data_IF_025492058178
#
_entry.id   IF_025492058178
#
_cell.length_a   1.000
_cell.length_b   1.000
_cell.length_c   1.000
_cell.angle_alpha   90.00
_cell.angle_beta   90.00
_cell.angle_gamma   90.00
#
_symmetry.space_group_name_H-M   'P 1'
#
loop_
_entity.id
_entity.type
_entity.pdbx_description
1 polymer ?
#
# COMPACT_ATOMS: atom_id res chain seq x y z
N UNK A 1 -18.99 15.23 -11.18
CA UNK A 1 -17.60 15.30 -11.91
C UNK A 1 -17.15 14.60 -12.93
N UNK A 2 -15.96 15.10 -13.63
CA UNK A 2 -15.54 15.01 -14.59
C UNK A 2 -15.10 13.56 -14.79
N UNK A 3 -14.94 13.02 -16.11
CA UNK A 3 -14.12 11.34 -16.22
C UNK A 3 -12.93 11.29 -15.83
N UNK A 4 -12.31 12.61 -15.61
CA UNK A 4 -10.79 12.79 -15.00
C UNK A 4 -11.07 12.58 -13.68
N UNK A 5 -11.35 12.95 -12.86
CA UNK A 5 -12.06 12.83 -11.41
C UNK A 5 -12.56 11.30 -10.73
N UNK A 6 -13.33 10.75 -11.74
CA UNK A 6 -13.44 9.83 -11.77
C UNK A 6 -12.78 8.81 -11.98
N UNK A 7 -11.92 8.73 -12.53
CA UNK A 7 -10.55 8.03 -12.86
C UNK A 7 -9.54 8.09 -11.42
N UNK A 8 -9.34 9.55 -11.62
CA UNK A 8 -8.15 10.04 -10.23
C UNK A 8 -9.20 9.01 -9.06
N UNK A 9 -9.95 9.09 -8.50
CA UNK A 9 -10.63 8.21 -7.39
C UNK A 9 -10.70 6.57 -7.82
N UNK A 10 -10.82 5.90 -8.60
CA UNK A 10 -10.42 5.34 -8.73
C UNK A 10 -9.09 4.28 -8.73
N UNK A 11 -8.62 5.24 -9.00
CA UNK A 11 -6.88 4.53 -8.77
C UNK A 11 -6.36 5.12 -7.03
N UNK A 12 -7.10 6.04 -6.35
CA UNK A 12 -6.67 6.28 -5.41
C UNK A 12 -7.62 5.19 -4.45
N UNK A 13 -8.83 4.73 -5.09
CA UNK A 13 -8.88 3.42 -4.17
C UNK A 13 -8.29 2.28 -4.23
N UNK A 14 -7.59 1.94 -6.01
CA UNK A 14 -6.98 1.28 -5.96
C UNK A 14 -5.79 0.83 -5.22
N UNK A 15 -5.08 2.20 -5.16
CA UNK A 15 -3.63 2.34 -4.40
C UNK A 15 -3.97 1.74 -2.74
N UNK A 16 -4.84 2.48 -2.16
CA UNK A 16 -5.04 2.25 -1.11
C UNK A 16 -5.61 0.77 -0.68
N UNK A 17 -6.19 0.31 -1.70
CA UNK A 17 -6.32 -1.75 -1.48
C UNK A 17 -5.08 -2.02 -1.59
N UNK A 18 -4.11 -1.61 -2.57
CA UNK A 18 -3.15 -2.33 -2.87
C UNK A 18 -1.69 -1.90 -1.56
N UNK A 19 -2.18 -1.09 -0.76
CA UNK A 19 -1.15 -0.64 0.41
C UNK A 19 -1.55 -1.39 1.50
N UNK A 20 -3.02 -1.64 1.52
CA UNK A 20 -3.70 -2.60 2.67
C UNK A 20 -3.27 -4.13 2.41
N UNK A 21 -3.08 -4.84 0.99
CA UNK A 21 -3.05 -5.92 0.69
C UNK A 21 -1.65 -6.28 1.24
N UNK A 22 -0.66 -5.24 0.92
CA UNK A 22 1.13 -5.32 1.13
C UNK A 22 1.34 -5.62 2.41
N UNK A 23 0.33 -4.44 3.22
CA UNK A 23 0.58 -4.89 4.90
C UNK A 23 0.45 -6.22 5.30
N UNK A 24 -1.29 -6.57 5.27
CA UNK A 24 -1.57 -8.16 5.44
C UNK A 24 -0.04 -9.01 4.87
N UNK A 25 0.68 -9.24 3.48
CA UNK A 25 1.50 -9.85 3.41
C UNK A 25 2.55 -9.77 4.22
N UNK A 26 2.88 -8.63 4.35
CA UNK A 26 4.22 -7.88 5.27
C UNK A 26 4.03 -8.01 6.66
N UNK A 27 3.23 -8.53 6.85
CA UNK A 27 2.63 -8.50 8.38
C UNK A 27 3.01 -10.08 8.77
N UNK A 28 2.31 -11.11 7.72
CA UNK A 28 2.76 -12.48 8.04
C UNK A 28 3.93 -13.03 8.42
N UNK A 29 3.75 -14.38 9.05
CA UNK A 29 5.22 -14.87 9.25
C UNK A 29 6.12 -15.10 8.64
N UNK A 30 6.57 -15.41 7.53
CA UNK A 30 7.54 -15.71 6.69
C UNK A 30 6.92 -15.18 4.88
N UNK A 31 7.44 -13.47 4.63
CA UNK A 31 7.23 -13.06 3.88
C UNK A 31 7.81 -13.34 2.14
N UNK A 32 7.66 -13.96 1.27
CA UNK A 32 7.91 -14.34 -0.01
C UNK A 32 7.95 -13.33 -1.09
N UNK A 33 8.70 -12.76 -2.27
CA UNK A 33 8.10 -12.92 -3.48
C UNK A 33 7.80 -13.73 -4.43
N UNK A 34 7.27 -13.35 -5.61
CA UNK A 34 6.71 -14.07 -6.31
C UNK A 34 7.31 -15.04 -7.15
N UNK A 35 8.98 -15.02 -6.89
CA UNK A 35 10.01 -15.79 -7.34
C UNK A 35 10.51 -16.51 -6.24
N UNK A 36 9.75 -16.89 -4.99
CA UNK A 36 9.82 -17.42 -3.80
C UNK A 36 10.97 -17.07 -2.80
N UNK A 37 11.65 -15.57 -3.02
CA UNK A 37 13.18 -15.72 -1.95
C UNK A 37 12.03 -14.60 -0.80
N UNK A 38 12.88 -15.14 0.15
CA UNK A 38 11.97 -14.03 1.23
C UNK A 38 12.82 -13.09 1.04
N UNK A 39 11.47 -12.08 2.10
CA UNK A 39 12.11 -10.21 2.10
C UNK A 39 12.67 -10.10 3.48
N UNK A 40 13.76 -9.48 3.15
CA UNK A 40 15.00 -8.95 4.27
C UNK A 40 14.02 -8.66 5.07
N UNK A 41 14.77 -8.31 6.34
CA UNK A 41 14.35 -7.46 7.65
C UNK A 41 14.29 -5.73 7.04
N UNK A 42 15.00 -5.45 6.54
CA UNK A 42 15.29 -3.90 6.47
C UNK A 42 14.24 -3.50 4.94
N UNK A 43 14.26 -4.59 3.61
CA UNK A 43 12.73 -4.06 2.47
C UNK A 43 11.34 -4.35 2.98
N UNK A 44 11.62 -5.15 4.21
CA UNK A 44 9.80 -5.46 4.85
C UNK A 44 9.64 -4.36 5.53
N UNK A 45 10.32 -3.86 6.76
CA UNK A 45 10.32 -2.55 7.33
C UNK A 45 10.59 -1.31 6.63
N UNK A 46 10.94 -0.98 5.71
CA UNK A 46 10.61 -0.11 4.80
C UNK A 46 9.34 -0.04 3.71
N UNK A 47 8.79 -1.00 3.38
CA UNK A 47 7.48 -1.64 2.91
C UNK A 47 6.73 -1.10 3.52
N UNK A 48 6.53 -1.47 4.60
CA UNK A 48 5.38 -1.99 5.77
C UNK A 48 5.46 -0.29 6.29
N UNK A 49 6.33 0.82 6.42
CA UNK A 49 6.45 2.24 6.77
C UNK A 49 5.79 2.83 5.57
N UNK A 50 5.95 2.80 4.45
CA UNK A 50 5.37 3.29 3.36
C UNK A 50 4.10 2.87 3.06
N UNK A 51 4.04 1.90 3.35
CA UNK A 51 2.04 1.47 3.26
C UNK A 51 1.32 2.09 4.71
N UNK A 52 1.91 1.88 5.52
CA UNK A 52 1.24 2.67 6.59
C UNK A 52 1.02 4.25 6.64
N UNK A 53 2.10 4.77 6.01
CA UNK A 53 2.08 5.91 5.58
C UNK A 53 1.03 6.56 4.51
N UNK A 54 1.38 5.97 3.54
CA UNK A 54 0.30 6.33 2.66
C UNK A 54 -1.26 5.88 3.41
N UNK A 55 -1.49 5.04 3.30
CA UNK A 55 -2.87 4.63 4.50
C UNK A 55 -3.76 5.92 5.24
N UNK A 56 -2.45 6.30 6.38
CA UNK A 56 -2.85 7.10 6.86
C UNK A 56 -2.80 8.99 6.20
N UNK A 57 -2.64 9.01 5.31
CA UNK A 57 -2.44 9.81 4.46
C UNK A 57 -3.89 10.06 3.74
N UNK A 58 -4.03 8.61 3.29
CA UNK A 58 -5.96 8.67 2.38
C UNK A 58 -6.74 8.71 3.73
N UNK A 59 -6.51 8.25 4.85
CA UNK A 59 -7.46 8.07 5.82
C UNK A 59 -7.78 9.94 6.72
N UNK A 60 -6.52 10.42 7.13
CA UNK A 60 -6.89 11.65 7.49
C UNK A 60 -6.87 12.95 6.77
N UNK A 61 -7.22 12.66 5.34
CA UNK A 61 -7.61 13.48 4.45
C UNK A 61 -6.81 14.92 4.07
N UNK A 62 -5.40 14.36 4.43
CA UNK A 62 -4.74 15.60 3.62
C UNK A 62 -5.18 15.74 2.47
N UNK A 63 -5.79 16.31 1.97
CA UNK A 63 -6.37 17.47 0.92
C UNK A 63 -4.90 17.81 0.51
N UNK A 64 -4.29 17.76 -0.85
CA UNK A 64 -3.31 18.43 -1.36
C UNK A 64 -2.37 19.62 -1.02
#
# INVERSE_FOLDING_TARGET
MSAAQELQKAREAEDLANHRSRLEWLTGESPRWSCGAPVDAHTRNELTLQSRDAIAKATEGHAP
#
